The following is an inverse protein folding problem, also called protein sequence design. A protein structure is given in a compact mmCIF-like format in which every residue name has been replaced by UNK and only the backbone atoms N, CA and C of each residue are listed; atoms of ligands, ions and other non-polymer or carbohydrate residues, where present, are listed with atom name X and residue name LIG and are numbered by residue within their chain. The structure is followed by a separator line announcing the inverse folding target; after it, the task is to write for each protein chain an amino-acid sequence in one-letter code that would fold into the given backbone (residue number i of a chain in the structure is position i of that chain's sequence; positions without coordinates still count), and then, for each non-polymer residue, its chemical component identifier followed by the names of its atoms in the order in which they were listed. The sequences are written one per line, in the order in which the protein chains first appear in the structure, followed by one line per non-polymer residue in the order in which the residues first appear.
data_IF_785842682632
#
_entry.id   IF_785842682632
#
_cell.length_a   1.000
_cell.length_b   1.000
_cell.length_c   1.000
_cell.angle_alpha   90.00
_cell.angle_beta   90.00
_cell.angle_gamma   90.00
#
_symmetry.space_group_name_H-M   'P 1'
#
loop_
_entity.id
_entity.type
_entity.pdbx_description
1 polymer ?
#
# COMPACT_ATOMS: atom_id res chain seq x y z
N UNK A 1 30.82 -16.29 -12.36
CA UNK A 1 30.94 -16.31 -11.09
C UNK A 1 30.28 -14.66 -10.46
N UNK A 2 29.09 -14.65 -10.39
CA UNK A 2 28.50 -13.14 -9.73
C UNK A 2 27.16 -13.86 -8.91
N UNK A 3 26.84 -13.57 -8.03
CA UNK A 3 25.47 -13.84 -7.53
C UNK A 3 25.27 -12.36 -6.53
N UNK A 4 23.74 -12.73 -6.53
CA UNK A 4 23.03 -11.43 -5.82
C UNK A 4 22.15 -11.78 -4.91
N UNK A 5 22.42 -10.83 -3.67
CA UNK A 5 21.47 -11.35 -2.38
C UNK A 5 20.43 -10.32 -2.15
N UNK A 6 19.42 -10.49 -2.51
CA UNK A 6 18.16 -9.66 -2.49
C UNK A 6 17.31 -10.15 -0.80
N UNK A 7 16.83 -9.07 -0.15
CA UNK A 7 15.86 -8.95 0.82
C UNK A 7 14.68 -8.07 0.05
N UNK A 8 13.73 -9.71 -0.10
CA UNK A 8 12.35 -8.99 -0.86
C UNK A 8 11.40 -8.97 0.73
N UNK A 9 10.38 -8.19 0.73
CA UNK A 9 9.84 -7.34 1.84
C UNK A 9 8.81 -7.21 1.11
N UNK A 10 7.70 -7.59 2.35
CA UNK A 10 5.92 -7.60 1.68
C UNK A 10 5.78 -6.07 2.19
N UNK A 11 5.47 -5.20 1.42
CA UNK A 11 5.48 -3.86 1.41
C UNK A 11 3.83 -3.30 2.47
N UNK A 12 3.58 -4.19 2.60
CA UNK A 12 2.15 -3.97 3.72
C UNK A 12 2.91 -4.21 5.03
N UNK A 13 3.83 -5.04 4.93
CA UNK A 13 4.50 -5.47 6.50
C UNK A 13 5.83 -5.60 6.14
N UNK A 14 6.69 -4.82 6.25
CA UNK A 14 8.11 -4.67 5.81
C UNK A 14 9.21 -5.83 7.09
N UNK A 15 8.45 -5.23 8.33
CA UNK A 15 9.11 -5.78 9.62
C UNK A 15 8.96 -7.32 10.01
N UNK A 16 7.70 -7.92 9.29
CA UNK A 16 6.95 -9.10 9.67
C UNK A 16 7.55 -10.10 8.74
N UNK A 17 7.53 -9.83 7.41
CA UNK A 17 7.61 -10.50 6.27
C UNK A 17 8.30 -10.60 5.37
N UNK A 18 9.62 -11.24 5.55
CA UNK A 18 10.61 -10.87 4.61
C UNK A 18 11.39 -12.46 4.14
N UNK A 19 12.32 -12.15 2.84
CA UNK A 19 13.03 -13.04 2.45
C UNK A 19 14.06 -12.80 2.10
N UNK A 20 15.19 -13.21 2.57
CA UNK A 20 16.52 -12.85 1.46
C UNK A 20 17.03 -14.41 0.71
N UNK A 21 17.19 -13.69 -0.60
CA UNK A 21 16.91 -15.02 -1.69
C UNK A 21 18.78 -14.43 -2.59
N UNK A 22 18.99 -15.41 -2.02
CA UNK A 22 20.64 -15.67 -3.30
C UNK A 22 20.36 -16.47 -4.50
N UNK A 23 20.52 -15.37 -5.25
CA UNK A 23 19.77 -15.86 -7.21
C UNK A 23 21.28 -15.59 -7.73
N UNK A 24 21.78 -16.49 -8.74
CA UNK A 24 22.64 -16.23 -10.02
C UNK A 24 22.80 -15.64 -10.68
N UNK A 25 23.72 -14.08 -11.43
CA UNK A 25 23.64 -13.42 -12.61
C UNK A 25 23.01 -13.83 -13.56
N UNK A 26 23.05 -15.35 -13.81
CA UNK A 26 22.69 -15.91 -15.38
C UNK A 26 21.30 -16.36 -15.22
N UNK A 27 20.49 -16.72 -14.43
CA UNK A 27 19.10 -16.72 -13.52
C UNK A 27 18.21 -15.86 -14.36
N UNK A 28 16.89 -15.76 -14.49
CA UNK A 28 15.97 -14.74 -15.17
C UNK A 28 15.24 -14.33 -13.97
N UNK A 29 14.72 -13.29 -14.15
CA UNK A 29 13.90 -12.59 -13.30
C UNK A 29 12.49 -13.54 -13.50
N UNK A 30 11.55 -14.08 -14.49
CA UNK A 30 11.23 -15.28 -13.91
C UNK A 30 10.85 -16.32 -13.32
N UNK A 31 12.38 -16.56 -12.87
CA UNK A 31 13.38 -17.78 -11.89
C UNK A 31 12.98 -17.17 -10.95
N UNK A 32 13.54 -15.85 -10.62
CA UNK A 32 13.50 -15.19 -9.21
C UNK A 32 11.92 -14.90 -8.63
N UNK A 33 11.31 -14.72 -9.73
CA UNK A 33 9.91 -14.16 -9.13
C UNK A 33 9.09 -15.79 -8.66
N UNK A 34 9.26 -16.70 -8.96
CA UNK A 34 8.77 -17.77 -8.60
C UNK A 34 9.66 -18.26 -7.54
N UNK A 35 10.32 -18.41 -6.80
CA UNK A 35 11.06 -18.28 -5.38
C UNK A 35 10.54 -17.25 -4.67
N UNK A 36 10.36 -16.27 -4.64
CA UNK A 36 9.52 -15.15 -4.08
C UNK A 36 8.39 -15.63 -4.14
N UNK A 37 6.99 -16.26 -4.44
CA UNK A 37 6.01 -15.84 -4.63
C UNK A 37 5.74 -17.41 -3.81
N UNK A 38 6.63 -18.56 -4.15
CA UNK A 38 6.88 -19.86 -3.56
C UNK A 38 7.32 -19.44 -1.76
N UNK A 39 8.33 -18.70 -1.94
CA UNK A 39 8.84 -18.32 -0.25
C UNK A 39 7.47 -17.35 0.48
N UNK A 40 6.76 -16.53 -0.30
CA UNK A 40 5.75 -15.77 0.89
C UNK A 40 4.30 -16.50 0.93
N UNK A 41 4.06 -17.53 0.11
CA UNK A 41 2.77 -18.62 -0.08
C UNK A 41 1.94 -17.74 -0.81
N UNK A 42 2.13 -17.23 -2.39
CA UNK A 42 1.53 -16.82 -3.54
C UNK A 42 1.89 -17.85 -4.51
N UNK A 43 0.65 -18.29 -5.42
CA UNK A 43 0.23 -18.92 -6.51
C UNK A 43 1.78 -18.14 -7.59
N UNK A 44 0.78 -19.10 -9.13
CA UNK A 44 1.99 -18.54 -10.59
C UNK A 44 0.61 -17.93 -11.69
N UNK A 45 -0.51 -17.84 -10.49
CA UNK A 45 -1.82 -17.81 -11.62
C UNK A 45 -1.83 -16.53 -12.14
N UNK A 46 -1.54 -15.24 -12.07
CA UNK A 46 -1.97 -14.17 -12.16
C UNK A 46 -0.43 -13.42 -12.97
N UNK A 47 -0.32 -12.55 -13.67
CA UNK A 47 0.32 -11.47 -13.98
C UNK A 47 0.70 -10.67 -13.28
N UNK A 48 2.25 -9.93 -13.24
CA UNK A 48 2.99 -9.56 -12.61
C UNK A 48 4.06 -8.73 -13.57
N UNK A 49 4.52 -8.08 -12.80
CA UNK A 49 6.08 -6.89 -13.11
C UNK A 49 7.18 -6.55 -12.16
N UNK A 50 7.91 -6.78 -12.73
CA UNK A 50 9.63 -6.11 -11.78
C UNK A 50 9.60 -4.94 -12.01
N UNK A 51 10.15 -3.63 -11.15
CA UNK A 51 10.20 -2.45 -11.48
C UNK A 51 11.30 -1.79 -10.65
N UNK A 52 11.10 -0.11 -11.01
CA UNK A 52 12.60 0.62 -10.39
C UNK A 52 11.72 1.63 -9.82
N UNK A 53 10.12 1.71 -9.90
CA UNK A 53 9.67 2.87 -9.15
C UNK A 53 8.74 2.68 -8.04
N UNK A 54 9.20 3.55 -6.60
CA UNK A 54 8.29 3.12 -5.55
C UNK A 54 7.18 3.08 -5.81
N UNK A 55 6.32 3.63 -6.52
CA UNK A 55 4.31 3.64 -7.31
C UNK A 55 4.36 2.11 -8.15
N UNK A 56 5.31 1.21 -8.02
CA UNK A 56 5.19 0.18 -9.27
C UNK A 56 4.91 0.69 -10.62
N UNK A 57 3.72 0.90 -10.93
CA UNK A 57 2.57 1.42 -12.03
C UNK A 57 3.74 2.60 -12.90
N UNK A 58 3.81 3.22 -12.21
CA UNK A 58 5.22 4.62 -12.71
C UNK A 58 6.47 4.76 -12.98
N UNK A 59 6.94 2.99 -12.86
CA UNK A 59 8.56 2.68 -13.63
C UNK A 59 8.48 2.82 -14.83
N UNK A 60 9.46 3.55 -14.91
CA UNK A 60 10.41 3.89 -16.21
C UNK A 60 10.71 2.57 -17.07
N UNK A 61 10.82 1.51 -16.35
CA UNK A 61 11.16 0.34 -16.93
C UNK A 61 10.35 -0.88 -16.42
N UNK A 62 9.58 -1.47 -16.72
CA UNK A 62 9.13 -2.75 -16.59
C UNK A 62 9.25 -3.87 -17.02
N UNK A 63 10.13 -5.16 -16.07
CA UNK A 63 10.23 -6.61 -16.72
C UNK A 63 9.04 -7.43 -16.43
N UNK A 64 8.37 -7.38 -17.71
CA UNK A 64 6.33 -7.89 -17.11
C UNK A 64 7.20 -9.15 -17.12
N UNK A 65 6.07 -10.17 -16.75
CA UNK A 65 5.70 -11.52 -17.04
C UNK A 65 5.40 -12.04 -18.32
N UNK A 66 6.24 -13.07 -19.02
CA UNK A 66 6.00 -13.26 -20.02
C UNK A 66 5.01 -13.64 -20.64
N UNK A 67 3.79 -14.51 -20.24
CA UNK A 67 2.55 -14.22 -20.43
C UNK A 67 1.53 -12.52 -20.93
N UNK A 68 1.92 -11.95 -20.29
CA UNK A 68 2.01 -10.34 -20.70
C UNK A 68 2.85 -9.88 -22.02
N UNK A 69 4.11 -10.01 -22.09
CA UNK A 69 5.20 -9.78 -22.74
C UNK A 69 4.46 -10.15 -24.13
N UNK A 70 4.03 -11.76 -24.36
CA UNK A 70 3.88 -12.65 -25.60
C UNK A 70 2.26 -11.63 -25.61
N UNK A 71 1.94 -11.57 -25.12
CA UNK A 71 0.35 -10.90 -25.34
C UNK A 71 0.12 -9.62 -26.04
N UNK A 72 1.60 -9.12 -25.48
CA UNK A 72 1.15 -7.12 -26.23
C UNK A 72 1.38 -7.07 -27.56
N UNK A 73 0.57 -6.46 -28.02
CA UNK A 73 0.79 -5.59 -29.66
C UNK A 73 2.22 -5.22 -29.81
N UNK A 74 2.42 -5.75 -30.61
CA UNK A 74 4.24 -5.20 -31.01
C UNK A 74 4.78 -3.33 -31.33
N UNK A 75 3.36 -3.25 -31.45
CA UNK A 75 3.17 -1.27 -31.17
C UNK A 75 1.95 -0.82 -30.16
N UNK A 76 1.54 -0.89 -29.17
CA UNK A 76 0.48 -0.33 -28.59
C UNK A 76 0.69 1.24 -28.16
N UNK A 77 0.10 1.98 -29.25
CA UNK A 77 0.02 3.07 -28.81
C UNK A 77 -0.31 3.68 -27.39
N UNK A 78 -0.82 3.45 -27.29
CA UNK A 78 -1.11 3.07 -25.50
C UNK A 78 -0.45 3.32 -24.27
N UNK A 79 0.78 2.66 -25.15
CA UNK A 79 1.51 2.28 -23.70
C UNK A 79 2.70 3.13 -23.67
N UNK A 80 2.59 3.92 -22.38
CA UNK A 80 3.32 5.53 -22.71
C UNK A 80 4.62 5.18 -22.98
N UNK A 81 5.63 6.16 -22.75
CA UNK A 81 7.02 6.41 -22.49
C UNK A 81 7.38 5.32 -22.04
N UNK A 82 7.57 4.12 -21.31
CA UNK A 82 8.01 3.38 -20.47
C UNK A 82 8.19 1.79 -21.36
N UNK A 83 9.56 1.53 -20.71
CA UNK A 83 10.54 0.60 -21.47
C UNK A 83 9.97 -1.11 -21.13
N UNK A 84 9.44 -1.36 -21.54
CA UNK A 84 8.98 -2.82 -21.69
C UNK A 84 9.94 -4.37 -21.72
N UNK A 85 10.33 -5.17 -21.00
CA UNK A 85 11.23 -6.00 -21.19
C UNK A 85 10.84 -7.53 -20.45
N UNK A 86 11.23 -8.18 -20.96
CA UNK A 86 10.59 -9.46 -20.58
C UNK A 86 11.41 -10.47 -19.89
N UNK A 87 10.70 -10.57 -18.67
CA UNK A 87 11.02 -11.27 -17.52
C UNK A 87 11.50 -12.72 -17.46
N UNK A 88 10.79 -13.17 -18.52
CA UNK A 88 11.35 -14.83 -18.62
C UNK A 88 12.48 -14.87 -19.59
N UNK A 89 13.30 -13.96 -20.05
CA UNK A 89 14.42 -13.44 -21.11
C UNK A 89 15.97 -12.91 -20.56
N UNK A 90 15.19 -11.83 -19.53
CA UNK A 90 15.86 -10.73 -19.17
C UNK A 90 16.72 -11.48 -17.33
N UNK A 91 17.79 -11.81 -17.44
CA UNK A 91 18.46 -12.37 -16.33
C UNK A 91 19.03 -11.27 -15.37
N UNK A 92 18.89 -11.35 -13.86
CA UNK A 92 19.34 -10.62 -12.88
C UNK A 92 20.28 -9.92 -13.14
N UNK A 93 21.75 -10.87 -13.48
CA UNK A 93 22.74 -9.85 -14.24
C UNK A 93 22.52 -8.87 -15.29
N UNK A 94 21.67 -8.88 -16.02
CA UNK A 94 21.52 -7.68 -16.63
C UNK A 94 20.68 -6.56 -16.40
N UNK A 95 19.08 -7.28 -15.39
CA UNK A 95 18.82 -6.00 -15.39
C UNK A 95 19.62 -5.01 -13.88
N UNK A 96 20.29 -5.67 -13.41
CA UNK A 96 21.49 -4.85 -12.19
C UNK A 96 22.06 -4.39 -13.13
N UNK A 97 22.92 -4.71 -14.47
CA UNK A 97 23.73 -3.72 -15.05
C UNK A 97 22.87 -3.04 -15.87
N UNK A 98 22.13 -2.47 -16.39
CA UNK A 98 21.22 -2.17 -17.33
C UNK A 98 20.58 -0.62 -16.13
N UNK A 99 19.71 -1.39 -14.97
CA UNK A 99 19.82 -0.30 -13.94
C UNK A 99 20.63 0.38 -13.08
N UNK A 100 21.86 0.27 -12.92
CA UNK A 100 23.31 -0.15 -12.55
C UNK A 100 22.98 0.33 -11.04
N UNK A 101 22.12 -1.55 -10.76
CA UNK A 101 21.94 -1.31 -9.25
C UNK A 101 23.33 -1.37 -8.33
N UNK A 102 23.50 -0.54 -7.38
CA UNK A 102 24.67 -1.09 -6.01
C UNK A 102 23.91 -1.84 -4.83
N UNK A 103 25.07 -1.67 -4.13
CA UNK A 103 24.25 -2.58 -2.97
C UNK A 103 23.61 -1.52 -1.97
N UNK A 104 22.45 -2.04 -1.03
CA UNK A 104 21.41 -1.29 -1.19
C UNK A 104 20.53 -0.75 -1.78
N UNK A 105 20.35 -0.50 -3.41
CA UNK A 105 19.75 -0.19 -4.11
C UNK A 105 18.20 -1.52 -4.19
N UNK A 106 17.16 -0.56 -4.80
CA UNK A 106 15.94 -1.33 -4.50
C UNK A 106 15.53 -1.38 -6.04
N UNK A 107 14.20 -2.88 -6.16
CA UNK A 107 13.39 -2.83 -7.33
C UNK A 107 12.13 -3.19 -6.10
N UNK A 108 11.03 -3.02 -6.93
CA UNK A 108 10.23 -3.36 -6.59
C UNK A 108 9.37 -4.26 -7.27
N UNK A 109 8.42 -5.55 -6.87
CA UNK A 109 7.48 -6.61 -7.54
C UNK A 109 6.45 -6.52 -7.06
N UNK A 110 5.26 -6.31 -8.07
CA UNK A 110 3.78 -6.51 -8.22
C UNK A 110 3.55 -7.77 -8.67
N UNK A 111 2.70 -8.32 -7.96
CA UNK A 111 2.08 -9.51 -8.23
C UNK A 111 0.57 -9.72 -8.25
N UNK A 112 -0.11 -9.95 -9.06
CA UNK A 112 -1.78 -9.98 -9.09
C UNK A 112 -1.78 -8.47 -9.71
N UNK A 113 -2.47 -8.06 -10.50
CA UNK A 113 -3.21 -6.80 -11.07
C UNK A 113 -4.29 -6.08 -10.37
N UNK A 114 -4.95 -7.12 -10.03
CA UNK A 114 -6.17 -6.84 -9.41
C UNK A 114 -6.02 -6.69 -7.54
N UNK A 115 -5.03 -7.64 -7.02
CA UNK A 115 -5.33 -7.53 -5.39
C UNK A 115 -4.00 -7.19 -5.22
N UNK A 116 -2.88 -6.72 -6.11
CA UNK A 116 -1.72 -5.66 -6.23
C UNK A 116 -1.22 -6.28 -4.64
N UNK A 117 -0.05 -7.67 -4.90
CA UNK A 117 0.17 -8.02 -3.66
C UNK A 117 1.65 -7.30 -3.94
N UNK A 118 2.00 -6.43 -3.30
CA UNK A 118 3.46 -5.33 -3.64
C UNK A 118 4.49 -5.84 -2.46
N UNK A 119 5.54 -6.03 -3.34
CA UNK A 119 6.87 -6.44 -2.67
C UNK A 119 8.34 -5.39 -2.74
N UNK A 120 8.95 -5.46 -2.33
CA UNK A 120 10.64 -4.67 -2.83
C UNK A 120 11.33 -5.56 -2.41
N UNK A 121 12.56 -5.38 -3.30
CA UNK A 121 13.65 -6.03 -2.95
C UNK A 121 14.87 -5.44 -2.61
N UNK A 122 15.20 -5.01 -1.77
CA UNK A 122 16.75 -4.78 -1.37
C UNK A 122 18.15 -5.46 -1.72
N UNK A 123 19.07 -5.08 -2.77
CA UNK A 123 20.34 -5.71 -3.04
C UNK A 123 20.50 -5.34 -2.01
N UNK A 124 21.31 -6.79 -0.82
CA UNK A 124 21.97 -6.70 0.30
C UNK A 124 23.50 -6.85 0.22
N UNK A 125 23.72 -7.83 -0.63
CA UNK A 125 25.24 -7.98 -1.38
C UNK A 125 25.07 -8.24 -2.98
N UNK A 126 26.57 -8.15 -3.38
CA UNK A 126 26.82 -9.04 -4.58
C UNK A 126 27.85 -9.89 -4.75
N UNK A 127 27.99 -11.22 -4.63
CA UNK A 127 29.16 -11.63 -4.18
C UNK A 127 29.59 -12.23 -5.61
N UNK A 128 31.05 -12.06 -5.65
CA UNK A 128 31.50 -12.41 -7.24
C UNK A 128 32.19 -13.74 -6.93
N UNK A 129 32.32 -14.27 -5.91
CA UNK A 129 32.83 -15.48 -5.64
C UNK A 129 31.92 -17.07 -6.33
N UNK A 130 30.75 -16.51 -5.76
CA UNK A 130 29.17 -17.33 -6.03
C UNK A 130 28.94 -17.29 -7.87
N UNK A 131 28.63 -18.73 -7.73
CA UNK A 131 28.66 -19.30 -8.94
C UNK A 131 27.30 -18.37 -9.57
N UNK A 132 27.14 -18.02 -10.94
CA UNK A 132 26.18 -17.02 -11.67
C UNK A 132 25.17 -17.89 -12.20
N UNK A 133 25.32 -19.33 -12.34
CA UNK A 133 23.92 -20.28 -12.63
C UNK A 133 23.30 -20.86 -11.11
N UNK A 134 23.72 -20.35 -10.06
CA UNK A 134 22.96 -20.19 -8.65
C UNK A 134 21.70 -20.33 -8.93
N UNK A 135 21.37 -21.65 -8.68
CA UNK A 135 19.23 -21.47 -8.43
C UNK A 135 18.82 -20.47 -7.20
N UNK A 136 17.84 -19.35 -7.35
CA UNK A 136 17.35 -18.80 -6.77
C UNK A 136 16.89 -19.89 -5.11
N UNK A 137 17.65 -19.04 -4.02
CA UNK A 137 17.43 -20.15 -2.86
C UNK A 137 16.92 -18.82 -1.64
N UNK A 138 16.31 -19.24 -1.00
CA UNK A 138 15.25 -18.38 0.40
C UNK A 138 17.12 -18.88 1.36
N UNK A 139 17.64 -18.06 2.07
CA UNK A 139 19.22 -18.35 2.61
C UNK A 139 18.93 -17.53 4.26
N UNK A 140 17.90 -16.58 4.40
CA UNK A 140 17.29 -16.18 5.94
C UNK A 140 15.53 -15.69 5.50
N UNK A 141 15.22 -15.95 6.36
CA UNK A 141 13.32 -15.80 6.19
C UNK A 141 13.41 -14.96 7.42
N UNK A 142 12.08 -14.15 7.55
CA UNK A 142 11.03 -13.69 9.20
C UNK A 142 9.76 -13.48 8.66
N UNK A 143 8.62 -14.32 9.29
CA UNK A 143 7.08 -14.05 9.20
C UNK A 143 6.65 -15.17 8.15
N UNK A 144 5.31 -16.10 8.63
CA UNK A 144 5.28 -16.82 7.97
C UNK A 144 4.63 -16.54 6.24
N UNK A 145 4.62 -17.56 5.85
CA UNK A 145 4.12 -17.18 4.80
C UNK A 145 2.22 -16.71 4.55
N UNK A 146 2.16 -15.80 3.35
CA UNK A 146 0.59 -16.09 3.13
C UNK A 146 0.00 -16.64 2.66
N UNK A 147 -1.14 -17.04 3.97
CA UNK A 147 -1.78 -18.18 3.69
C UNK A 147 -2.69 -18.59 3.34
N UNK A 148 -3.12 -17.59 2.52
CA UNK A 148 -5.07 -17.26 2.61
C UNK A 148 -4.78 -16.80 1.14
N UNK A 149 -4.35 -16.40 -0.28
CA UNK A 149 -4.08 -15.89 -0.81
C UNK A 149 -5.18 -15.16 -1.55
N UNK A 150 -6.26 -16.39 -1.94
CA UNK A 150 -7.68 -16.04 -2.80
C UNK A 150 -8.55 -15.91 -0.85
N UNK A 151 -8.18 -16.39 -0.38
CA UNK A 151 -8.95 -15.58 1.42
C UNK A 151 -9.61 -14.32 1.02
N UNK A 152 -10.63 -14.41 0.60
CA UNK A 152 -11.60 -13.10 1.54
C UNK A 152 -10.84 -13.23 2.71
N UNK A 153 -9.64 -12.53 3.05
CA UNK A 153 -9.17 -12.08 4.33
C UNK A 153 -9.46 -12.57 5.55
N UNK A 154 -9.38 -14.21 5.68
CA UNK A 154 -9.67 -15.06 6.67
C UNK A 154 -10.63 -14.22 7.67
N UNK A 155 -12.02 -14.37 7.84
CA UNK A 155 -12.66 -14.05 8.84
C UNK A 155 -12.39 -14.54 9.99
N UNK A 156 -11.61 -13.89 10.72
CA UNK A 156 -11.41 -14.08 11.86
C UNK A 156 -12.50 -12.74 12.33
N UNK A 157 -13.99 -14.09 12.71
CA UNK A 157 -15.36 -13.91 12.66
C UNK A 157 -15.56 -12.58 14.05
N UNK A 158 -15.10 -11.67 14.27
CA UNK A 158 -14.92 -10.58 15.37
C UNK A 158 -14.19 -9.30 14.94
N UNK A 159 -13.56 -9.70 13.52
CA UNK A 159 -13.24 -7.98 12.93
C UNK A 159 -14.78 -7.80 12.79
N UNK A 160 -14.87 -6.32 13.31
CA UNK A 160 -16.05 -5.54 12.87
C UNK A 160 -16.07 -5.06 11.25
N UNK A 161 -17.00 -5.73 10.42
CA UNK A 161 -16.99 -5.79 8.81
C UNK A 161 -17.68 -4.22 9.48
N UNK A 162 -16.88 -3.38 8.57
CA UNK A 162 -17.65 -1.96 8.13
C UNK A 162 -19.28 -2.25 7.71
N UNK A 163 -20.19 -1.21 8.61
CA UNK A 163 -22.19 -0.85 8.67
C UNK A 163 -21.93 -1.00 7.17
N UNK A 164 -22.91 -0.96 6.91
CA UNK A 164 -23.95 -0.24 6.10
C UNK A 164 -23.91 1.06 6.55
N UNK A 165 -23.65 2.34 5.71
CA UNK A 165 -23.54 2.42 4.25
C UNK A 165 -21.95 2.09 3.96
N UNK A 166 -21.43 2.30 4.73
CA UNK A 166 -19.72 2.19 4.72
C UNK A 166 -19.14 1.21 3.54
N UNK A 167 -19.59 0.20 3.60
CA UNK A 167 -19.32 -1.22 3.27
C UNK A 167 -19.53 -1.09 1.56
N UNK A 168 -20.66 -0.68 1.15
CA UNK A 168 -20.76 -0.25 -0.36
C UNK A 168 -20.01 0.93 -0.94
N UNK A 169 -19.37 1.91 -0.40
CA UNK A 169 -18.61 3.05 -0.77
C UNK A 169 -17.10 3.00 -0.58
N UNK A 170 -16.75 2.34 0.02
CA UNK A 170 -14.78 2.42 0.31
C UNK A 170 -14.75 1.17 -0.05
N UNK A 171 -13.23 1.25 -0.89
CA UNK A 171 -12.23 0.04 -1.31
C UNK A 171 -11.87 -0.66 -0.26
N UNK A 172 -11.68 -1.92 -0.45
CA UNK A 172 -10.79 -2.61 0.72
C UNK A 172 -9.23 -1.95 0.91
N UNK A 173 -8.72 -1.11 0.40
CA UNK A 173 -7.57 -0.60 0.99
C UNK A 173 -7.27 0.44 1.38
N UNK A 174 -6.26 1.63 1.88
CA UNK A 174 -5.94 3.27 1.09
C UNK A 174 -6.01 3.00 -0.09
N UNK A 175 -6.84 4.61 0.40
CA UNK A 175 -7.10 5.75 -0.85
C UNK A 175 -7.24 6.47 -0.99
N UNK A 176 -6.03 7.18 -2.03
CA UNK A 176 -6.24 8.55 -2.73
C UNK A 176 -7.02 9.36 -2.19
N UNK A 177 -6.29 10.64 -1.93
CA UNK A 177 -7.08 11.78 -1.46
C UNK A 177 -8.47 12.44 -2.48
N UNK A 178 -7.51 12.11 -3.44
CA UNK A 178 -8.81 12.79 -4.32
C UNK A 178 -10.13 11.77 -4.87
N UNK A 179 -9.73 10.59 -4.46
CA UNK A 179 -10.92 9.19 -4.36
C UNK A 179 -11.76 9.51 -3.25
N UNK A 180 -11.02 9.92 -2.37
CA UNK A 180 -11.78 10.06 -1.54
C UNK A 180 -12.96 11.30 -1.40
N UNK A 181 -12.38 12.40 -2.59
CA UNK A 181 -13.26 13.64 -2.68
C UNK A 181 -14.15 13.83 -3.28
N UNK A 182 -13.97 12.46 -4.48
CA UNK A 182 -14.84 11.92 -5.25
C UNK A 182 -15.79 11.08 -4.71
N UNK A 183 -16.02 10.95 -3.33
CA UNK A 183 -17.50 9.99 -2.90
C UNK A 183 -18.03 11.03 -2.19
N UNK A 184 -17.96 12.16 -2.28
CA UNK A 184 -18.97 13.41 -2.30
C UNK A 184 -19.75 13.79 -3.21
N UNK A 185 -19.36 12.96 -4.72
CA UNK A 185 -19.88 13.13 -5.99
C UNK A 185 -21.32 11.78 -5.76
N UNK A 186 -21.31 11.40 -5.09
CA UNK A 186 -22.43 10.23 -4.68
C UNK A 186 -23.64 10.44 -3.74
N UNK A 187 -25.07 10.34 -4.09
CA UNK A 187 -26.05 10.83 -3.63
C UNK A 187 -26.23 11.00 -2.01
N UNK A 188 -25.67 9.44 -1.70
CA UNK A 188 -25.66 9.28 -0.05
C UNK A 188 -24.52 9.73 0.55
N UNK A 189 -23.82 10.36 0.18
CA UNK A 189 -22.90 11.27 0.90
C UNK A 189 -22.54 12.46 0.86
N UNK A 190 -22.82 13.37 2.07
CA UNK A 190 -22.91 14.76 2.51
C UNK A 190 -21.91 15.27 2.61
N UNK A 191 -20.67 14.78 3.15
CA UNK A 191 -19.20 15.39 3.51
C UNK A 191 -18.26 14.27 3.90
N UNK A 192 -16.90 14.58 3.36
CA UNK A 192 -16.00 13.92 3.59
C UNK A 192 -14.84 15.02 4.03
N UNK A 193 -14.42 14.43 5.11
CA UNK A 193 -13.27 15.25 6.07
C UNK A 193 -12.08 14.29 5.65
N UNK A 194 -10.98 15.07 4.83
CA UNK A 194 -9.54 14.30 4.60
C UNK A 194 -8.78 14.59 5.90
N UNK A 195 -8.56 13.50 6.21
CA UNK A 195 -7.70 13.96 7.95
C UNK A 195 -6.35 12.98 7.65
N UNK A 196 -5.64 13.86 8.39
CA UNK A 196 -3.73 13.30 8.04
C UNK A 196 -3.45 12.92 6.85
N UNK A 197 -3.09 14.18 5.94
CA UNK A 197 -3.09 13.32 4.75
C UNK A 197 -1.35 13.80 4.64
N UNK A 198 -0.89 12.19 4.45
CA UNK A 198 0.35 12.34 4.34
C UNK A 198 1.17 12.70 2.81
N UNK A 199 1.98 13.35 1.96
CA UNK A 199 2.51 13.03 1.10
C UNK A 199 3.48 12.15 0.90
N UNK A 200 3.35 10.80 -0.08
CA UNK A 200 3.95 10.26 -0.48
C UNK A 200 4.84 10.27 -1.53
N UNK A 201 5.47 9.75 -2.21
CA UNK A 201 6.10 9.51 -3.41
C UNK A 201 4.62 9.57 -4.69
N UNK A 202 3.84 8.85 -4.61
CA UNK A 202 2.74 8.65 -5.27
C UNK A 202 1.15 9.64 -4.49
N UNK A 203 1.54 10.95 -4.47
CA UNK A 203 0.48 12.11 -3.75
C UNK A 203 0.10 12.12 -2.47
N UNK A 204 -0.78 13.11 -2.26
CA UNK A 204 -1.82 12.65 -0.80
C UNK A 204 -2.28 11.87 -0.83
N UNK A 205 -2.07 10.53 0.12
CA UNK A 205 -2.96 9.52 0.79
C UNK A 205 -3.18 9.68 1.80
N UNK A 206 -4.80 9.30 2.29
CA UNK A 206 -4.93 9.41 3.46
C UNK A 206 -5.36 8.18 3.99
N UNK A 207 -4.75 7.82 4.98
CA UNK A 207 -5.10 6.87 6.42
C UNK A 207 -6.43 7.14 7.18
N UNK A 208 -6.44 7.82 7.11
CA UNK A 208 -7.51 8.36 8.10
C UNK A 208 -8.61 9.35 7.92
N UNK A 209 -10.10 9.44 7.57
CA UNK A 209 -11.12 10.64 6.68
C UNK A 209 -11.99 10.37 7.91
N UNK A 210 -12.92 11.35 7.78
CA UNK A 210 -14.44 11.46 8.32
C UNK A 210 -15.36 11.64 7.22
N UNK A 211 -16.17 10.97 6.98
CA UNK A 211 -17.50 10.84 6.37
C UNK A 211 -18.65 10.88 7.22
N UNK A 212 -19.71 11.63 6.07
CA UNK A 212 -21.01 11.88 6.67
C UNK A 212 -21.93 11.48 5.43
N UNK A 213 -22.94 10.55 5.93
CA UNK A 213 -24.25 10.06 5.41
C UNK A 213 -25.09 11.07 5.91
N UNK A 214 -26.64 10.91 5.82
CA UNK A 214 -27.84 11.87 5.61
C UNK A 214 -28.31 11.60 7.51
N UNK A 215 -27.55 10.51 7.64
CA UNK A 215 -28.57 10.11 9.02
C UNK A 215 -27.03 9.75 10.38
N UNK A 216 -26.02 9.37 9.49
CA UNK A 216 -24.97 9.06 10.18
C UNK A 216 -23.85 9.47 10.16
N UNK A 217 -22.66 9.75 11.10
CA UNK A 217 -21.01 10.21 10.67
C UNK A 217 -20.00 9.04 11.21
N UNK A 218 -19.45 8.84 10.31
CA UNK A 218 -18.12 7.68 10.69
C UNK A 218 -16.76 8.04 10.71
N UNK A 219 -15.39 8.41 11.71
CA UNK A 219 -14.38 8.54 11.64
C UNK A 219 -13.82 7.21 11.30
N UNK A 220 -12.77 7.29 10.34
CA UNK A 220 -12.40 5.66 9.86
C UNK A 220 -10.93 5.60 9.61
N UNK A 221 -10.27 4.98 9.74
CA UNK A 221 -8.70 4.82 10.22
C UNK A 221 -8.25 3.47 9.37
N UNK A 222 -7.44 3.21 8.89
CA UNK A 222 -6.33 2.11 7.95
C UNK A 222 -5.67 1.60 8.47
N UNK A 223 -6.11 0.36 9.65
CA UNK A 223 -5.29 -0.30 10.09
C UNK A 223 -4.74 -1.57 10.36
N UNK A 224 -4.39 -2.60 9.82
CA UNK A 224 -4.41 -3.90 9.88
C UNK A 224 -5.77 -4.31 10.70
N UNK A 225 -6.66 -5.27 9.92
CA UNK A 225 -6.62 -5.56 8.52
C UNK A 225 -7.23 -5.15 7.87
N UNK A 226 -7.40 -3.91 7.87
CA UNK A 226 -8.03 -2.16 6.88
C UNK A 226 -8.72 -1.60 7.31
N UNK A 227 -9.72 -0.93 6.56
CA UNK A 227 -10.81 0.04 7.08
C UNK A 227 -11.40 -0.38 8.59
N UNK A 228 -11.34 0.78 9.54
CA UNK A 228 -12.23 0.49 10.94
C UNK A 228 -12.84 1.87 10.79
N UNK A 229 -13.77 1.52 11.35
CA UNK A 229 -14.39 2.15 12.32
C UNK A 229 -14.32 2.52 13.52
N UNK A 230 -13.40 3.70 13.90
CA UNK A 230 -12.76 4.18 15.36
C UNK A 230 -14.25 5.13 16.15
N UNK A 231 -14.96 5.87 15.03
CA UNK A 231 -16.32 6.35 16.07
C UNK A 231 -17.28 6.52 15.18
N UNK A 232 -18.26 6.27 15.36
CA UNK A 232 -19.92 6.36 15.15
C UNK A 232 -20.67 7.64 15.70
N UNK A 233 -20.92 8.70 14.66
CA UNK A 233 -21.84 9.58 15.51
C UNK A 233 -23.04 9.41 14.76
N UNK A 234 -24.00 9.41 15.48
CA UNK A 234 -25.94 9.12 15.39
C UNK A 234 -26.18 10.33 14.53
N UNK A 235 -26.95 10.76 13.80
CA UNK A 235 -27.61 11.79 13.33
C UNK A 235 -28.81 11.82 13.30
N UNK A 236 -29.56 11.23 13.65
CA UNK A 236 -30.91 11.17 13.76
C UNK A 236 -31.95 11.89 14.17
N UNK A 237 -31.32 12.91 14.91
CA UNK A 237 -32.26 14.04 15.32
C UNK A 237 -31.54 15.12 15.15
N UNK A 238 -30.61 15.24 14.16
CA UNK A 238 -29.19 16.45 14.04
C UNK A 238 -29.66 16.95 12.86
N UNK A 239 -29.64 18.34 12.42
CA UNK A 239 -29.46 18.85 10.51
C UNK A 239 -28.04 18.19 10.28
N UNK A 240 -27.86 18.31 9.12
CA UNK A 240 -26.39 18.25 8.52
C UNK A 240 -25.29 19.28 9.39
N UNK A 241 -25.43 20.11 9.72
CA UNK A 241 -24.50 21.06 10.36
C UNK A 241 -23.81 20.32 11.49
N UNK A 242 -25.26 19.54 12.39
CA UNK A 242 -24.97 20.04 13.24
C UNK A 242 -24.28 18.00 13.90
N UNK A 243 -24.35 17.61 12.32
CA UNK A 243 -24.36 16.14 12.53
C UNK A 243 -23.05 16.69 12.04
N UNK A 244 -22.60 17.73 11.29
CA UNK A 244 -21.08 17.87 10.91
C UNK A 244 -20.04 18.17 11.76
N UNK A 245 -20.95 18.95 12.56
CA UNK A 245 -20.11 19.42 13.73
C UNK A 245 -20.19 19.12 14.81
N UNK A 246 -20.66 17.66 15.14
CA UNK A 246 -20.27 16.88 16.17
C UNK A 246 -19.42 15.53 15.76
N UNK A 247 -19.24 15.25 14.34
CA UNK A 247 -18.54 14.15 13.18
C UNK A 247 -16.95 15.14 13.38
N UNK A 248 -16.72 16.38 13.59
CA UNK A 248 -15.45 17.01 13.76
C UNK A 248 -14.93 17.29 15.43
N UNK A 249 -16.07 17.27 16.51
CA UNK A 249 -15.70 16.98 17.39
C UNK A 249 -15.02 15.50 17.97
N UNK A 250 -15.78 14.60 17.29
CA UNK A 250 -15.04 12.98 16.95
C UNK A 250 -13.58 13.07 17.14
N UNK A 251 -13.74 13.62 15.74
CA UNK A 251 -11.98 13.66 15.36
C UNK A 251 -11.11 14.29 16.16
N UNK A 252 -11.34 15.47 16.59
CA UNK A 252 -10.39 16.24 17.48
C UNK A 252 -10.19 14.98 19.15
N UNK A 253 -11.41 14.63 19.50
CA UNK A 253 -11.06 13.51 20.71
C UNK A 253 -10.39 12.53 20.35
N UNK A 254 -10.49 12.05 19.06
CA UNK A 254 -9.88 11.00 18.14
C UNK A 254 -8.09 11.23 18.35
N UNK A 255 -7.76 12.41 17.83
CA UNK A 255 -6.74 12.62 17.44
C UNK A 255 -5.82 12.82 19.06
N UNK A 256 -6.59 13.39 19.67
CA UNK A 256 -6.25 13.48 21.58
C UNK A 256 -5.53 11.51 22.10
N UNK A 257 -6.50 10.82 21.60
CA UNK A 257 -6.16 8.96 21.76
C UNK A 257 -5.11 8.98 20.93
N UNK A 258 -5.15 9.32 19.88
CA UNK A 258 -3.58 8.30 19.20
C UNK A 258 -2.46 9.06 19.74
N UNK A 259 -2.61 10.38 19.95
CA UNK A 259 -1.58 10.51 20.48
C UNK A 259 -0.87 9.72 22.12
N UNK A 260 -2.00 9.93 22.91
CA UNK A 260 -1.74 9.12 23.79
C UNK A 260 -1.12 7.48 23.80
N UNK A 261 -2.22 6.74 22.87
CA UNK A 261 -1.80 4.93 22.45
C UNK A 261 -0.46 5.25 21.98
N UNK A 262 -0.34 6.15 21.33
CA UNK A 262 1.27 6.73 20.53
C UNK A 262 2.56 6.42 21.48
N UNK A 263 2.02 7.16 22.44
CA UNK A 263 3.35 7.36 23.73
C UNK A 263 3.38 6.41 24.52
N UNK A 264 1.90 6.04 24.69
CA UNK A 264 2.76 4.33 25.43
C UNK A 264 2.76 3.32 24.89
N UNK A 265 3.11 3.51 23.16
CA UNK A 265 3.80 2.18 22.51
C UNK A 265 4.87 2.77 22.35
N UNK A 266 5.51 3.73 22.01
CA UNK A 266 6.79 4.32 21.88
C UNK A 266 7.92 4.49 22.87
N UNK A 267 7.37 4.92 24.26
CA UNK A 267 7.80 5.14 25.02
C UNK A 267 8.49 7.18 25.52
N UNK A 268 7.50 7.53 23.97
CA UNK A 268 7.92 8.98 24.01
C UNK A 268 6.77 9.83 24.24
N UNK A 269 7.32 10.40 25.11
CA UNK A 269 5.97 11.63 25.41
C UNK A 269 5.54 12.31 23.97
N UNK A 270 4.44 12.16 23.23
CA UNK A 270 4.29 13.45 22.46
C UNK A 270 3.54 14.60 22.98
N UNK A 271 3.86 15.80 22.95
CA UNK A 271 3.18 16.80 23.49
C UNK A 271 2.01 17.65 22.63
N UNK A 272 1.43 18.32 23.69
CA UNK A 272 0.22 18.70 22.78
C UNK A 272 0.43 19.94 21.24
N UNK A 273 1.85 19.85 20.83
CA UNK A 273 2.33 20.40 19.76
C UNK A 273 1.99 19.88 18.48
N UNK A 274 1.96 18.40 18.81
CA UNK A 274 1.26 17.57 18.17
C UNK A 274 -0.14 17.16 17.81
N UNK A 275 -1.09 17.24 18.77
CA UNK A 275 -1.97 17.27 18.49
C UNK A 275 -2.53 18.65 17.69
N UNK A 276 -2.21 19.70 18.17
CA UNK A 276 -2.32 20.90 17.46
C UNK A 276 -2.13 20.82 15.92
N UNK A 277 -1.20 20.13 15.57
CA UNK A 277 -0.78 20.49 14.42
C UNK A 277 -1.45 19.32 13.46
N UNK A 278 -2.41 18.32 14.24
CA UNK A 278 -3.17 17.40 13.55
C UNK A 278 -4.49 18.10 13.34
N UNK A 279 -5.08 19.21 14.24
CA UNK A 279 -6.09 20.23 14.18
C UNK A 279 -6.12 21.11 13.20
N UNK A 280 -4.95 21.60 12.93
CA UNK A 280 -5.22 22.58 11.67
C UNK A 280 -5.52 21.67 10.61
N UNK A 281 -5.22 20.52 9.81
CA UNK A 281 -5.36 19.78 8.94
C UNK A 281 -7.00 19.54 8.96
N UNK A 282 -7.66 19.20 10.28
CA UNK A 282 -9.22 19.21 10.15
C UNK A 282 -9.92 21.06 9.78
N UNK A 283 -9.30 22.14 10.49
CA UNK A 283 -9.43 23.21 10.55
C UNK A 283 -9.59 23.68 9.02
N UNK A 284 -8.15 23.47 8.22
CA UNK A 284 -8.28 23.51 6.80
C UNK A 284 -8.98 23.25 5.84
N UNK A 285 -9.85 21.79 6.27
CA UNK A 285 -10.57 21.14 5.42
C UNK A 285 -12.20 22.01 5.94
N UNK A 286 -12.23 21.97 7.14
CA UNK A 286 -13.61 22.61 7.14
C UNK A 286 -13.67 24.04 6.32
N UNK A 287 -13.01 24.72 6.63
CA UNK A 287 -12.47 26.12 6.12
C UNK A 287 -12.89 25.65 4.62
N UNK A 288 -11.79 25.12 4.00
CA UNK A 288 -12.55 25.02 2.15
C UNK A 288 -13.56 24.69 2.05
N UNK A 289 -14.46 23.84 2.78
CA UNK A 289 -15.66 23.35 2.86
C UNK A 289 -16.83 24.84 3.42
N UNK A 290 -16.14 25.35 4.04
CA UNK A 290 -17.21 27.07 4.13
C UNK A 290 -17.78 26.73 5.52
N UNK A 291 -17.24 25.72 6.53
CA UNK A 291 -17.41 25.24 7.52
C UNK A 291 -16.38 26.05 9.10
N UNK A 292 -15.79 27.08 8.30
CA UNK A 292 -14.63 27.75 9.59
C UNK A 292 -15.41 27.98 10.80
N UNK A 293 -16.59 27.88 11.09
CA UNK A 293 -16.96 28.33 12.15
C UNK A 293 -17.05 27.38 13.19
N UNK A 294 -16.85 25.64 12.69
CA UNK A 294 -17.29 24.76 13.58
C UNK A 294 -15.97 24.29 13.77
#
# INVERSE_FOLDING_TARGET
MTAYRFRVKFEPDPTSLWRDIVVGADRTLAEFQRTINAATGLDQGHLWFVGTDEDYWNSDVKYQSPQQYEGAPETDPLLGPERLENAGEVTIGEMTRQLGLEQYDRICYLYDYGDEWRFYAILKAIDSEEASDREPTVVNEKGDPIDDQYGSAGTDSNSPSLPEPLRSVLPETAVPVADLRNLEARDDVVHVLVLLSFETGFGAVCERFAIQFEDAGYVIENFQPGWQVVEEVDGTDRTEDQLLAALADAVREWHAEIVEISGAMTGQHFDDETIESMHVELEAELERKGYDHL
#
